data_IF_744958551741
#
_entry.id   IF_744958551741
#
_cell.length_a   1.000
_cell.length_b   1.000
_cell.length_c   1.000
_cell.angle_alpha   90.00
_cell.angle_beta   90.00
_cell.angle_gamma   90.00
#
_symmetry.space_group_name_H-M   'P 1'
#
loop_
_entity.id
_entity.type
_entity.pdbx_description
1 polymer ?
#
# COMPACT_ATOMS: atom_id res chain seq x y z
N UNK A 1 2.31 -10.36 -12.20
CA UNK A 1 1.27 -9.46 -11.77
C UNK A 1 1.92 -7.74 -12.04
N UNK A 2 1.09 -6.95 -12.46
CA UNK A 2 1.71 -5.44 -13.01
C UNK A 2 1.01 -4.54 -11.74
N UNK A 3 1.72 -3.47 -11.85
CA UNK A 3 1.33 -2.81 -10.99
C UNK A 3 0.30 -1.89 -10.48
N UNK A 4 -0.86 -1.76 -11.67
CA UNK A 4 -2.07 -1.79 -11.64
C UNK A 4 -2.74 -2.63 -10.84
N UNK A 5 -2.59 -4.32 -10.97
CA UNK A 5 -3.13 -5.19 -10.37
C UNK A 5 -2.92 -4.86 -8.75
N UNK A 6 -1.71 -4.52 -8.73
CA UNK A 6 -0.86 -4.30 -7.11
C UNK A 6 -1.80 -3.28 -6.53
N UNK A 7 -1.75 -2.15 -7.28
CA UNK A 7 -2.88 -1.08 -6.38
C UNK A 7 -4.31 -1.00 -6.44
N UNK A 8 -4.54 -2.04 -7.36
CA UNK A 8 -6.65 -2.36 -7.10
C UNK A 8 -6.63 -3.30 -5.61
N UNK A 9 -5.70 -3.99 -5.51
CA UNK A 9 -5.54 -4.54 -4.45
C UNK A 9 -5.15 -4.18 -2.83
N UNK A 10 -3.81 -3.28 -3.36
CA UNK A 10 -3.74 -2.39 -2.05
C UNK A 10 -4.92 -1.69 -1.88
N UNK A 11 -5.95 -0.74 -2.47
CA UNK A 11 -7.20 0.14 -2.50
C UNK A 11 -8.05 -0.35 -1.49
N UNK A 12 -7.98 -2.28 -2.37
CA UNK A 12 -9.56 -3.00 -1.39
C UNK A 12 -8.74 -3.29 0.27
N UNK A 13 -7.75 -3.28 0.73
CA UNK A 13 -6.73 -3.58 1.55
C UNK A 13 -6.81 -2.63 2.25
N UNK A 14 -6.60 -1.23 1.83
CA UNK A 14 -6.21 0.14 2.73
C UNK A 14 -7.00 0.72 2.87
N UNK A 15 -8.91 0.14 2.50
CA UNK A 15 -9.71 1.02 2.04
C UNK A 15 -10.36 1.60 3.57
N UNK A 16 -9.79 1.34 4.79
CA UNK A 16 -9.94 1.93 6.21
C UNK A 16 -8.71 2.34 6.99
N UNK A 17 -7.52 2.55 5.84
CA UNK A 17 -6.38 3.04 6.78
C UNK A 17 -5.32 3.88 5.65
N UNK A 18 -5.62 3.96 4.38
CA UNK A 18 -4.52 4.13 3.59
C UNK A 18 -5.06 4.65 2.57
N UNK A 19 -4.19 5.83 1.46
CA UNK A 19 -4.87 6.51 0.21
C UNK A 19 -3.69 6.18 -0.39
N UNK A 20 -4.02 5.94 -1.85
CA UNK A 20 -3.11 5.68 -3.04
C UNK A 20 -3.03 6.84 -3.83
N UNK A 21 -1.98 7.39 -3.87
CA UNK A 21 -1.95 8.18 -5.11
C UNK A 21 -1.02 7.71 -6.19
N UNK A 22 -1.72 7.70 -7.62
CA UNK A 22 -1.12 7.52 -8.78
C UNK A 22 -0.45 5.88 -8.16
N UNK A 23 1.21 5.99 -8.25
CA UNK A 23 1.92 4.56 -7.99
C UNK A 23 2.18 4.69 -6.48
N UNK A 24 1.68 5.85 -5.77
CA UNK A 24 2.28 5.71 -4.46
C UNK A 24 1.13 5.42 -3.33
N UNK A 25 1.68 4.38 -2.50
CA UNK A 25 0.28 4.38 -1.37
C UNK A 25 1.01 5.02 0.25
N UNK A 26 0.08 5.76 0.57
CA UNK A 26 0.01 5.93 1.30
C UNK A 26 -0.70 5.28 3.21
N UNK A 27 0.38 4.69 3.75
CA UNK A 27 -0.32 3.69 5.21
C UNK A 27 -0.07 4.58 6.43
N UNK A 28 -1.78 4.66 7.21
CA UNK A 28 -1.97 5.11 8.24
C UNK A 28 -2.72 3.78 9.51
N UNK A 29 -2.86 4.19 10.63
CA UNK A 29 -3.64 3.05 11.44
C UNK A 29 -2.44 2.07 11.95
N UNK A 30 -3.53 1.66 12.98
CA UNK A 30 -2.82 0.12 13.23
C UNK A 30 -2.06 -0.61 12.64
N UNK A 31 -2.46 -0.81 11.41
CA UNK A 31 -2.44 -2.13 10.66
C UNK A 31 -0.97 -1.40 9.44
N UNK A 32 -0.55 -0.02 9.93
CA UNK A 32 0.54 0.33 8.48
C UNK A 32 1.23 -0.42 8.14
N UNK A 33 1.94 -1.23 9.22
CA UNK A 33 3.49 -2.00 9.27
C UNK A 33 3.32 -3.09 8.21
N UNK A 34 1.75 -3.78 8.93
CA UNK A 34 1.44 -5.09 8.30
C UNK A 34 1.35 -5.11 6.52
N UNK A 35 0.11 -3.51 6.26
CA UNK A 35 -0.17 -3.34 4.95
C UNK A 35 1.45 -3.17 3.81
N UNK A 36 2.08 -2.49 4.44
CA UNK A 36 3.94 -1.79 4.07
C UNK A 36 4.37 -3.66 3.82
N UNK A 37 4.09 -4.30 4.22
CA UNK A 37 5.03 -5.78 4.39
C UNK A 37 3.89 -6.85 3.28
N UNK A 38 2.69 -6.63 3.54
CA UNK A 38 2.10 -7.06 2.12
C UNK A 38 2.09 -6.82 0.82
N UNK A 39 2.50 -5.33 1.01
CA UNK A 39 2.55 -4.62 -0.49
C UNK A 39 3.83 -4.98 -1.05
N UNK A 40 4.73 -5.03 -0.15
CA UNK A 40 6.06 -5.31 -0.47
C UNK A 40 6.09 -7.14 -1.32
N UNK A 41 5.38 -8.13 -0.47
CA UNK A 41 5.45 -9.15 -0.85
C UNK A 41 4.65 -9.45 -2.32
N UNK A 42 3.78 -8.24 -2.58
CA UNK A 42 3.16 -8.52 -3.84
C UNK A 42 3.76 -7.50 -4.70
N UNK A 43 5.17 -7.63 -4.41
CA UNK A 43 6.04 -6.27 -5.43
C UNK A 43 6.05 -4.89 -5.72
N UNK A 44 5.26 -4.61 -4.99
CA UNK A 44 5.16 -2.92 -4.86
C UNK A 44 6.66 -2.62 -4.28
N UNK A 45 7.07 -1.33 -5.13
CA UNK A 45 7.93 -0.92 -4.62
C UNK A 45 8.39 -0.11 -3.39
N UNK A 46 9.14 -0.49 -2.61
CA UNK A 46 9.45 -0.02 -1.14
C UNK A 46 9.15 1.98 -1.19
N UNK A 47 9.71 2.32 -1.73
CA UNK A 47 10.40 3.54 -2.00
C UNK A 47 8.98 4.05 -2.33
N UNK A 48 8.02 3.72 -2.86
CA UNK A 48 6.53 4.27 -2.83
C UNK A 48 5.89 4.28 -2.11
N UNK A 49 6.07 3.35 -0.82
CA UNK A 49 5.29 2.79 0.01
C UNK A 49 5.82 4.43 1.06
N UNK A 50 4.34 5.39 1.89
CA UNK A 50 4.78 6.00 3.15
C UNK A 50 4.33 5.67 3.65
N UNK A 51 4.84 6.00 5.17
CA UNK A 51 3.99 5.49 6.76
C UNK A 51 3.65 6.67 7.00
N UNK A 52 2.69 6.95 7.51
CA UNK A 52 2.15 8.21 8.37
C UNK A 52 2.18 7.91 9.89
N UNK A 53 3.03 8.47 10.39
CA UNK A 53 2.49 8.43 12.23
C UNK A 53 1.41 9.18 12.75
#
# INVERSE_FOLDING_TARGET
MNLKDILTQAKKKCASGGTVRGNEVELQGDHRFKMKKFLINLGFPEENISIVE
#
